data_IF_462473421923
#
_entry.id   IF_462473421923
#
_cell.length_a   1.000
_cell.length_b   1.000
_cell.length_c   1.000
_cell.angle_alpha   90.00
_cell.angle_beta   90.00
_cell.angle_gamma   90.00
#
_symmetry.space_group_name_H-M   'P 1'
#
loop_
_entity.id
_entity.type
_entity.pdbx_description
1 polymer ?
#
# COMPACT_ATOMS: atom_id res chain seq x y z
N UNK A 1 14.68 -15.02 -12.20
CA UNK A 1 14.83 -14.25 -10.46
C UNK A 1 13.66 -13.42 -10.39
N UNK A 2 12.60 -13.92 -9.78
CA UNK A 2 11.60 -12.82 -9.69
C UNK A 2 11.69 -11.66 -8.85
N UNK A 3 12.01 -10.18 -10.01
CA UNK A 3 11.79 -9.02 -9.22
C UNK A 3 11.04 -8.81 -8.00
N UNK A 4 11.36 -8.56 -7.34
CA UNK A 4 10.87 -8.27 -5.84
C UNK A 4 10.53 -6.55 -6.39
N UNK A 5 8.89 -6.46 -7.02
CA UNK A 5 9.04 -5.18 -7.12
C UNK A 5 8.74 -4.34 -5.67
N UNK A 6 9.29 -3.42 -5.61
CA UNK A 6 9.71 -2.59 -4.08
C UNK A 6 9.17 -1.40 -4.48
N UNK A 7 8.28 -1.39 -3.08
CA UNK A 7 7.90 0.15 -2.96
C UNK A 7 7.98 1.22 -3.30
N UNK A 8 7.52 2.66 -3.93
CA UNK A 8 8.80 3.63 -4.29
C UNK A 8 9.32 4.15 -2.90
N UNK A 9 10.25 4.54 -3.26
CA UNK A 9 11.60 5.03 -2.51
C UNK A 9 10.31 5.90 -1.14
N UNK A 10 9.50 6.59 -1.68
CA UNK A 10 8.77 7.29 -0.68
C UNK A 10 7.21 6.99 -0.85
N UNK A 11 6.92 5.94 -0.64
CA UNK A 11 5.42 5.82 -0.66
C UNK A 11 4.34 6.74 -0.48
N UNK A 12 4.55 7.53 0.99
CA UNK A 12 3.52 8.23 1.78
C UNK A 12 3.48 9.64 0.76
N UNK A 13 4.44 10.50 0.25
CA UNK A 13 4.53 11.26 -0.60
C UNK A 13 3.63 10.50 -2.32
N UNK A 14 4.44 9.73 -2.85
CA UNK A 14 4.03 8.98 -3.79
C UNK A 14 2.25 8.92 -4.08
N UNK A 15 1.49 8.32 -3.02
CA UNK A 15 0.44 8.24 -2.60
C UNK A 15 -0.55 9.51 -2.47
N UNK A 16 0.31 10.87 -1.91
CA UNK A 16 -0.07 11.50 -1.31
C UNK A 16 -1.03 12.74 -2.65
N UNK A 17 -2.46 12.46 -2.04
CA UNK A 17 -3.30 13.03 -2.71
C UNK A 17 -4.22 12.69 -3.64
N UNK A 18 -3.82 11.60 -3.91
CA UNK A 18 -3.89 10.41 -5.00
C UNK A 18 -5.31 9.47 -4.72
N UNK A 19 -6.20 9.55 -5.36
CA UNK A 19 -7.30 8.51 -5.44
C UNK A 19 -6.58 7.19 -5.36
N UNK A 20 -7.18 6.11 -4.30
CA UNK A 20 -6.36 4.69 -4.29
C UNK A 20 -7.52 3.52 -3.69
N UNK A 21 -7.19 2.92 -4.93
CA UNK A 21 -7.68 1.17 -4.28
C UNK A 21 -6.73 0.80 -3.51
N UNK A 22 -6.57 -0.11 -2.54
CA UNK A 22 -5.70 -1.31 -1.53
C UNK A 22 -6.93 -2.36 -1.29
N UNK A 23 -5.78 -2.89 -1.71
CA UNK A 23 -6.26 -4.77 -1.01
C UNK A 23 -5.45 -4.84 -0.14
N UNK A 24 -5.93 -5.44 1.01
CA UNK A 24 -4.91 -7.00 1.91
C UNK A 24 -5.44 -6.92 3.54
N UNK A 25 -4.52 -7.03 4.13
CA UNK A 25 -5.07 -7.79 5.59
C UNK A 25 -5.12 -7.12 6.94
N UNK A 26 -6.40 -7.10 6.96
CA UNK A 26 -6.86 -6.04 7.82
C UNK A 26 -6.39 -6.42 9.28
N UNK A 27 -5.50 -5.87 10.10
CA UNK A 27 -5.51 -6.28 11.39
C UNK A 27 -5.67 -4.72 12.83
N UNK A 28 -5.43 -5.26 13.51
CA UNK A 28 -5.79 -4.49 14.24
C UNK A 28 -4.42 -4.26 15.51
N UNK A 29 -4.07 -3.01 15.48
CA UNK A 29 -2.39 -2.56 15.61
C UNK A 29 -2.64 -1.34 16.68
N UNK A 30 -2.13 -1.62 17.86
CA UNK A 30 -2.32 -0.36 18.81
C UNK A 30 -4.16 0.11 19.12
N UNK A 31 -5.17 -0.95 19.00
CA UNK A 31 -6.47 -0.45 19.34
C UNK A 31 -7.18 0.14 17.67
N UNK A 32 -6.02 0.04 16.34
CA UNK A 32 -7.08 0.61 15.52
C UNK A 32 -6.94 -0.27 14.51
N UNK A 33 -8.23 -0.29 13.44
CA UNK A 33 -7.50 -0.79 12.23
C UNK A 33 -6.56 -0.58 10.97
N UNK A 34 -5.44 -1.41 10.83
CA UNK A 34 -4.47 -0.82 9.64
C UNK A 34 -4.75 -2.16 8.53
N UNK A 35 -4.04 -2.08 7.44
CA UNK A 35 -4.14 -2.55 6.44
C UNK A 35 -2.76 -2.68 6.27
N UNK A 36 -1.94 -4.34 6.00
CA UNK A 36 -1.29 -4.68 5.52
C UNK A 36 -0.76 -4.58 4.37
N UNK A 37 0.35 -4.32 3.74
CA UNK A 37 0.53 -4.15 2.34
C UNK A 37 2.24 -5.11 1.97
N UNK A 38 1.99 -6.23 1.12
CA UNK A 38 3.08 -6.64 0.98
C UNK A 38 4.49 -6.45 0.03
N UNK A 39 3.21 -6.26 -0.97
CA UNK A 39 3.91 -5.40 -2.45
C UNK A 39 2.68 -4.22 -3.34
N UNK A 40 3.70 -3.43 -3.64
CA UNK A 40 2.98 -1.99 -4.40
C UNK A 40 1.41 -2.86 -5.46
N UNK A 41 1.55 -3.89 -6.10
CA UNK A 41 0.77 -4.26 -6.79
C UNK A 41 -0.52 -4.02 -5.72
N UNK A 42 -0.92 -4.02 -4.44
CA UNK A 42 -2.08 -4.35 -3.91
C UNK A 42 -2.47 -2.98 -3.83
N UNK A 43 -2.00 -1.88 -3.97
CA UNK A 43 -2.43 -0.55 -4.65
C UNK A 43 -2.67 -0.13 -5.86
N UNK A 44 -3.80 0.25 -6.42
CA UNK A 44 -3.81 0.60 -7.62
C UNK A 44 -4.51 2.40 -7.53
N UNK A 45 -3.91 3.28 -8.38
CA UNK A 45 -4.68 4.86 -8.59
C UNK A 45 -5.79 4.66 -9.86
N UNK A 46 -6.80 5.33 -9.06
CA UNK A 46 -7.67 5.20 -9.78
C UNK A 46 -8.03 6.06 -10.41
N UNK A 47 -7.57 7.48 -10.70
CA UNK A 47 -7.99 8.87 -11.26
C UNK A 47 -6.16 9.15 -11.59
#
# INVERSE_FOLDING_TARGET
MPFIEAFPPNPETYFLNRKVRVKGKIEIYKGAPEIILYAPSQIWIVE
#
